data_IF_949910661716
#
_entry.id   IF_949910661716
#
_cell.length_a   1.000
_cell.length_b   1.000
_cell.length_c   1.000
_cell.angle_alpha   90.00
_cell.angle_beta   90.00
_cell.angle_gamma   90.00
#
_symmetry.space_group_name_H-M   'P 1'
#
loop_
_entity.id
_entity.type
_entity.pdbx_description
1 polymer ?
#
# COMPACT_ATOMS: atom_id res chain seq x y z
N UNK A 1 -18.64 14.47 -8.54
CA UNK A 1 -17.24 14.66 -8.23
C UNK A 1 -17.00 13.76 -9.08
N UNK A 2 -15.83 13.73 -10.42
CA UNK A 2 -15.68 12.40 -10.65
C UNK A 2 -14.67 11.55 -10.12
N UNK A 3 -14.57 10.03 -10.09
CA UNK A 3 -13.50 9.47 -9.28
C UNK A 3 -12.30 10.01 -10.17
N UNK A 4 -11.17 11.08 -8.91
CA UNK A 4 -9.69 11.84 -9.00
C UNK A 4 -9.29 10.04 -8.85
N UNK A 5 -8.73 9.03 -9.32
CA UNK A 5 -7.99 7.91 -9.20
C UNK A 5 -6.27 8.82 -8.61
N UNK A 6 -5.90 8.15 -7.42
CA UNK A 6 -4.36 8.97 -7.03
C UNK A 6 -3.51 7.74 -7.88
N UNK A 7 -2.95 8.06 -8.71
CA UNK A 7 -2.05 7.21 -9.22
C UNK A 7 -0.62 6.76 -8.25
N UNK A 8 -0.31 5.37 -7.57
CA UNK A 8 0.77 5.53 -6.64
C UNK A 8 2.15 4.38 -7.86
N UNK A 9 2.93 5.76 -8.17
CA UNK A 9 3.92 5.15 -8.90
C UNK A 9 5.02 4.49 -8.39
N UNK A 10 4.81 3.34 -7.35
CA UNK A 10 5.49 2.53 -7.37
C UNK A 10 5.36 0.83 -7.59
N UNK A 11 6.19 0.40 -8.52
CA UNK A 11 6.08 -0.90 -9.67
C UNK A 11 6.03 -1.91 -8.56
N UNK A 12 6.22 -2.04 -7.40
CA UNK A 12 6.59 -3.35 -6.57
C UNK A 12 5.00 -3.18 -5.64
N UNK A 13 4.16 -2.14 -5.72
CA UNK A 13 2.85 -2.40 -5.80
C UNK A 13 1.73 -2.20 -6.40
N UNK A 14 0.76 -2.67 -6.33
CA UNK A 14 -0.63 -3.13 -7.04
C UNK A 14 -1.87 -2.09 -6.22
N UNK A 15 -2.41 -1.25 -6.71
CA UNK A 15 -3.84 -0.47 -5.99
C UNK A 15 -5.00 -1.50 -6.21
N UNK A 16 -5.47 -2.43 -5.14
CA UNK A 16 -6.88 -2.97 -4.70
C UNK A 16 -7.73 -2.07 -4.32
N UNK A 17 -7.64 -1.28 -3.67
CA UNK A 17 -8.99 0.11 -3.30
C UNK A 17 -8.78 1.14 -3.40
N UNK A 18 -9.74 2.28 -3.43
CA UNK A 18 -9.19 3.42 -3.16
C UNK A 18 -10.31 4.00 -3.23
N UNK A 19 -10.24 4.46 -1.45
CA UNK A 19 -11.59 5.73 -1.26
C UNK A 19 -11.14 6.97 -0.32
N UNK A 20 -12.09 8.18 -0.40
CA UNK A 20 -11.85 9.35 0.04
C UNK A 20 -12.89 9.50 0.63
N UNK A 21 -12.70 9.97 1.94
CA UNK A 21 -13.18 10.17 3.06
C UNK A 21 -14.30 11.80 3.08
N UNK A 22 -15.15 11.96 4.09
CA UNK A 22 -15.64 13.12 3.92
C UNK A 22 -14.85 14.42 4.78
N UNK A 23 -13.44 14.37 4.97
CA UNK A 23 -12.62 15.45 5.02
C UNK A 23 -11.47 15.18 3.96
N UNK A 24 -11.85 14.55 2.64
CA UNK A 24 -10.89 14.43 1.64
C UNK A 24 -9.70 13.77 1.83
N UNK A 25 -9.57 12.86 3.11
CA UNK A 25 -8.66 12.40 2.65
C UNK A 25 -8.37 10.80 1.90
N UNK A 26 -7.37 10.75 1.05
CA UNK A 26 -7.44 9.60 0.29
C UNK A 26 -6.73 8.20 0.85
N UNK A 27 -7.78 7.33 1.09
CA UNK A 27 -7.11 5.84 1.84
C UNK A 27 -7.11 5.00 0.24
N UNK A 28 -6.01 4.63 0.09
CA UNK A 28 -5.15 3.36 -0.59
C UNK A 28 -4.81 2.25 -0.51
N UNK A 29 -5.64 1.21 -0.34
CA UNK A 29 -5.52 -0.19 -0.19
C UNK A 29 -4.57 -0.80 -1.11
N UNK A 30 -3.22 -1.43 -0.98
CA UNK A 30 -2.63 -1.77 -1.73
C UNK A 30 -1.72 -3.11 -1.55
N UNK A 31 -1.76 -3.80 -2.43
CA UNK A 31 -1.22 -5.23 -2.49
C UNK A 31 0.35 -5.52 -3.10
N UNK A 32 1.10 -6.14 -2.53
CA UNK A 32 2.94 -6.07 -3.46
C UNK A 32 2.49 -7.20 -4.11
N UNK A 33 3.21 -6.82 -5.08
CA UNK A 33 3.20 -7.76 -6.78
C UNK A 33 4.35 -8.42 -6.88
N UNK A 34 5.20 -8.93 -5.58
CA UNK A 34 5.85 -9.82 -5.15
C UNK A 34 5.97 -10.45 -4.55
N UNK A 35 6.60 -12.13 -5.23
CA UNK A 35 5.94 -13.74 -4.65
C UNK A 35 5.96 -13.86 -3.12
N UNK A 36 6.91 -12.63 -2.54
CA UNK A 36 7.78 -13.49 -1.45
C UNK A 36 8.52 -12.54 -0.58
N UNK A 37 9.09 -12.72 0.24
CA UNK A 37 10.08 -11.74 0.70
C UNK A 37 11.13 -12.68 2.00
N UNK A 38 12.26 -12.01 2.15
CA UNK A 38 13.08 -12.38 3.44
C UNK A 38 12.75 -12.53 4.61
N UNK A 39 12.55 -13.47 5.53
CA UNK A 39 12.00 -13.35 6.88
C UNK A 39 12.85 -12.36 7.78
N UNK A 40 12.05 -11.46 8.31
CA UNK A 40 12.80 -10.60 9.26
C UNK A 40 13.71 -11.21 10.18
N UNK A 41 13.28 -12.23 10.84
CA UNK A 41 14.10 -13.16 11.85
C UNK A 41 15.35 -14.05 11.63
N UNK A 42 15.09 -15.01 10.49
CA UNK A 42 15.91 -16.06 10.33
C UNK A 42 16.32 -15.80 8.78
N UNK A 43 16.07 -14.25 8.11
CA UNK A 43 16.55 -14.34 6.84
C UNK A 43 16.67 -15.40 5.61
N UNK A 44 15.92 -16.46 6.07
CA UNK A 44 15.18 -17.18 4.27
C UNK A 44 14.31 -16.73 4.01
N UNK A 45 13.93 -17.09 2.59
CA UNK A 45 13.19 -16.53 1.82
C UNK A 45 11.82 -17.69 1.96
N UNK A 46 10.72 -16.65 1.87
CA UNK A 46 9.09 -17.63 1.96
C UNK A 46 7.96 -16.20 1.46
N UNK A 47 7.22 -17.18 1.16
CA UNK A 47 6.47 -16.77 0.10
C UNK A 47 4.80 -16.90 0.87
N UNK A 48 4.70 -17.46 2.31
CA UNK A 48 3.56 -17.67 3.61
C UNK A 48 4.10 -16.02 4.18
N UNK A 49 2.19 -15.86 3.76
CA UNK A 49 1.93 -14.19 4.09
C UNK A 49 0.93 -14.66 5.87
N UNK A 50 2.14 -13.96 6.90
CA UNK A 50 1.67 -14.24 8.29
C UNK A 50 0.85 -12.83 8.41
N UNK A 51 0.49 -11.86 7.71
CA UNK A 51 -0.56 -11.02 8.30
C UNK A 51 -0.15 -9.60 7.60
N UNK A 52 -0.28 -8.64 7.95
CA UNK A 52 -0.53 -7.51 7.26
C UNK A 52 0.72 -6.36 7.89
N UNK A 53 1.15 -5.50 6.78
CA UNK A 53 2.27 -4.29 7.93
C UNK A 53 1.39 -3.72 8.26
N UNK A 54 1.95 -2.62 8.99
CA UNK A 54 1.04 -1.66 9.87
C UNK A 54 0.41 -0.86 8.81
N UNK A 55 -0.74 0.00 9.02
CA UNK A 55 -0.90 1.13 8.29
C UNK A 55 -0.41 2.74 8.32
N UNK A 56 0.52 2.89 7.50
CA UNK A 56 1.27 4.18 7.75
C UNK A 56 0.03 5.45 7.11
N UNK A 57 0.63 6.42 7.91
CA UNK A 57 -0.59 7.33 7.42
C UNK A 57 0.67 8.65 7.08
N UNK A 58 0.41 9.08 5.80
CA UNK A 58 1.55 9.75 4.95
C UNK A 58 0.34 11.53 4.92
N UNK A 59 1.24 12.23 5.51
CA UNK A 59 0.66 13.79 5.14
C UNK A 59 1.33 14.02 3.86
N UNK A 60 0.15 14.63 2.79
CA UNK A 60 1.42 15.39 1.90
C UNK A 60 1.34 16.96 2.41
N UNK A 61 2.61 16.68 2.25
CA UNK A 61 3.37 18.79 2.52
C UNK A 61 2.93 19.38 1.05
N UNK A 62 2.43 20.65 1.15
CA UNK A 62 2.38 21.44 0.11
C UNK A 62 3.04 21.90 -0.54
N UNK A 63 3.48 21.60 -1.77
CA UNK A 63 4.71 22.12 -2.87
C UNK A 63 4.16 23.11 -3.32
#
# INVERSE_FOLDING_TARGET
MSPFQLPLDIKSLKIVSQSVDRKANYTLEVKSTAKGTHCKKCGKWTEKVYGFGDKITVRHLSV
#
